data_IF_860032438136
#
_entry.id   IF_860032438136
#
_cell.length_a   1.000
_cell.length_b   1.000
_cell.length_c   1.000
_cell.angle_alpha   90.00
_cell.angle_beta   90.00
_cell.angle_gamma   90.00
#
_symmetry.space_group_name_H-M   'P 1'
#
loop_
_entity.id
_entity.type
_entity.pdbx_description
1 polymer ?
#
# COMPACT_ATOMS: atom_id res chain seq x y z
N UNK A 1 -31.93 7.79 -16.50
CA UNK A 1 -31.31 7.05 -15.55
C UNK A 1 -30.98 6.05 -16.88
N UNK A 2 -29.65 6.67 -17.73
CA UNK A 2 -29.31 5.72 -18.58
C UNK A 2 -27.68 6.30 -19.19
N UNK A 3 -27.10 6.81 -18.36
CA UNK A 3 -25.81 7.13 -18.56
C UNK A 3 -24.60 6.32 -17.48
N UNK A 4 -24.89 5.36 -16.85
CA UNK A 4 -23.86 4.19 -16.44
C UNK A 4 -24.26 3.08 -16.59
N UNK A 5 -23.45 2.19 -17.04
CA UNK A 5 -23.27 0.68 -17.53
C UNK A 5 -24.39 0.06 -17.07
N UNK A 6 -25.58 -1.04 -17.31
CA UNK A 6 -26.09 -1.72 -17.08
C UNK A 6 -26.16 -2.47 -14.92
N UNK A 7 -26.68 -2.30 -14.40
CA UNK A 7 -27.03 -2.39 -13.32
C UNK A 7 -26.08 -3.70 -13.09
N UNK A 8 -26.31 -4.97 -14.01
CA UNK A 8 -25.72 -6.47 -13.73
C UNK A 8 -24.29 -6.17 -14.22
N UNK A 9 -24.13 -5.06 -15.46
CA UNK A 9 -22.58 -5.02 -15.53
C UNK A 9 -21.69 -4.25 -14.71
N UNK A 10 -22.34 -3.21 -13.82
CA UNK A 10 -21.64 -2.78 -12.61
C UNK A 10 -21.40 -3.82 -11.54
N UNK A 11 -22.36 -4.85 -11.26
CA UNK A 11 -22.46 -5.80 -10.14
C UNK A 11 -21.48 -6.68 -10.27
N UNK A 12 -21.26 -6.90 -11.53
CA UNK A 12 -20.20 -7.87 -12.21
C UNK A 12 -18.77 -7.48 -12.03
N UNK A 13 -18.24 -6.23 -12.04
CA UNK A 13 -17.11 -5.81 -12.23
C UNK A 13 -16.18 -5.66 -11.37
N UNK A 14 -15.11 -5.69 -11.12
CA UNK A 14 -13.99 -5.57 -9.73
C UNK A 14 -14.16 -4.17 -9.82
N UNK A 15 -13.98 -3.09 -10.80
CA UNK A 15 -13.94 -1.85 -10.87
C UNK A 15 -14.65 -1.35 -11.58
N UNK A 16 -16.12 -0.01 -11.10
CA UNK A 16 -16.81 0.32 -12.11
C UNK A 16 -16.40 2.00 -12.03
N UNK A 17 -16.52 2.63 -13.06
CA UNK A 17 -16.26 3.80 -13.45
C UNK A 17 -17.06 4.34 -12.70
N UNK A 18 -17.54 5.55 -11.56
CA UNK A 18 -18.68 6.12 -11.45
C UNK A 18 -18.87 7.57 -12.45
N UNK A 19 -18.51 7.52 -13.56
CA UNK A 19 -18.30 8.24 -15.08
C UNK A 19 -18.01 8.14 -15.68
N UNK A 20 -18.78 8.32 -17.05
CA UNK A 20 -18.21 7.85 -18.85
C UNK A 20 -17.16 8.22 -19.04
N UNK A 21 -16.30 8.98 -18.47
CA UNK A 21 -14.80 9.71 -18.80
C UNK A 21 -13.59 8.55 -19.02
N UNK A 22 -13.70 7.45 -19.78
CA UNK A 22 -12.55 7.06 -19.83
C UNK A 22 -11.52 7.66 -19.79
N UNK A 23 -11.08 8.95 -19.89
CA UNK A 23 -9.81 9.53 -19.45
C UNK A 23 -9.30 9.00 -17.86
N UNK A 24 -10.40 8.38 -17.07
CA UNK A 24 -9.67 8.23 -15.86
C UNK A 24 -8.74 7.21 -15.84
N UNK A 25 -9.16 5.97 -16.82
CA UNK A 25 -8.52 4.77 -16.81
C UNK A 25 -6.62 5.03 -16.96
N UNK A 26 -5.99 5.70 -17.13
CA UNK A 26 -4.99 6.03 -16.52
C UNK A 26 -4.38 6.57 -15.70
N UNK A 27 -4.99 7.15 -14.94
CA UNK A 27 -4.88 7.67 -13.68
C UNK A 27 -5.18 6.37 -12.79
N UNK A 28 -6.45 5.61 -12.72
CA UNK A 28 -6.45 4.42 -11.95
C UNK A 28 -5.32 3.30 -12.26
N UNK A 29 -5.34 3.31 -13.15
CA UNK A 29 -3.58 1.89 -13.38
C UNK A 29 -2.40 2.74 -13.11
N UNK A 30 -2.37 3.79 -12.89
CA UNK A 30 -1.20 4.92 -12.17
C UNK A 30 -1.13 4.44 -10.84
N UNK A 31 -2.08 4.97 -10.22
CA UNK A 31 -2.47 5.08 -8.62
C UNK A 31 -2.47 3.34 -8.29
N UNK A 32 -3.08 2.14 -8.66
CA UNK A 32 -3.10 0.99 -8.35
C UNK A 32 -1.17 0.45 -8.71
N UNK A 33 -0.87 0.92 -9.50
CA UNK A 33 0.36 0.68 -9.96
C UNK A 33 1.76 1.16 -8.72
N UNK A 34 1.31 2.58 -8.49
CA UNK A 34 1.53 3.06 -7.59
C UNK A 34 1.76 2.67 -5.96
N UNK A 35 0.23 2.01 -6.02
CA UNK A 35 -0.02 1.21 -4.48
C UNK A 35 0.84 -0.01 -4.43
N UNK A 36 0.90 -0.65 -5.41
CA UNK A 36 1.85 -1.99 -5.33
C UNK A 36 3.00 -1.38 -5.47
N UNK A 37 3.70 -0.57 -5.54
CA UNK A 37 4.94 -0.18 -5.63
C UNK A 37 5.01 0.02 -3.94
N UNK A 38 4.51 0.78 -3.22
CA UNK A 38 4.51 1.36 -2.05
C UNK A 38 3.91 -0.05 -1.27
N UNK A 39 3.26 -0.37 -1.39
CA UNK A 39 3.56 -1.95 -0.92
C UNK A 39 4.16 -3.37 -0.56
N UNK A 40 4.89 -3.26 -1.61
CA UNK A 40 5.94 -4.12 -1.76
C UNK A 40 7.26 -3.20 -1.39
N UNK A 41 7.51 -2.13 -0.94
CA UNK A 41 8.38 -1.12 -0.26
C UNK A 41 8.08 -1.51 1.42
N UNK A 42 6.94 -1.19 1.80
CA UNK A 42 6.16 -1.43 2.95
C UNK A 42 6.83 -2.93 3.27
N UNK A 43 6.95 -3.89 2.68
CA UNK A 43 6.84 -5.49 3.06
C UNK A 43 7.99 -5.55 3.54
N UNK A 44 9.16 -5.41 1.91
CA UNK A 44 10.48 -5.10 1.96
C UNK A 44 11.36 -5.16 3.26
N UNK A 45 10.86 -3.40 3.62
CA UNK A 45 11.08 -2.76 4.76
C UNK A 45 10.84 -3.19 5.96
N UNK A 46 9.47 -4.08 6.56
CA UNK A 46 8.92 -5.12 7.76
C UNK A 46 9.92 -6.30 7.92
N UNK A 47 9.80 -7.15 6.59
CA UNK A 47 10.79 -8.16 6.92
C UNK A 47 12.09 -8.10 6.94
N UNK A 48 12.74 -6.82 6.83
CA UNK A 48 14.03 -6.23 7.02
C UNK A 48 14.45 -6.11 8.31
N UNK A 49 13.33 -5.55 9.01
CA UNK A 49 13.25 -4.81 10.42
C UNK A 49 12.80 -6.52 10.91
N UNK A 50 13.10 -7.26 10.93
CA UNK A 50 12.41 -8.45 11.01
C UNK A 50 13.42 -9.73 11.12
N UNK A 51 14.07 -9.69 10.70
CA UNK A 51 15.37 -10.17 10.14
C UNK A 51 16.25 -9.87 10.51
N UNK A 52 16.51 -8.57 11.19
CA UNK A 52 17.55 -8.32 11.47
C UNK A 52 16.79 -8.16 13.13
N UNK A 53 16.12 -7.82 13.82
CA UNK A 53 16.02 -8.31 14.99
C UNK A 53 15.69 -9.86 15.48
N UNK A 54 15.75 -10.66 14.68
CA UNK A 54 15.61 -11.96 15.00
C UNK A 54 17.02 -12.65 14.85
N UNK A 55 18.02 -12.28 13.77
CA UNK A 55 19.36 -12.21 14.15
C UNK A 55 20.07 -11.74 15.68
N UNK A 56 19.80 -10.37 15.13
CA UNK A 56 20.40 -9.49 17.04
C UNK A 56 19.69 -10.53 17.97
N UNK A 57 18.46 -11.26 18.30
CA UNK A 57 18.00 -12.16 19.64
C UNK A 57 18.60 -13.40 19.61
N UNK A 58 19.49 -14.11 18.86
CA UNK A 58 20.30 -15.35 18.32
C UNK A 58 21.29 -14.98 18.97
N UNK A 59 21.97 -13.35 18.59
CA UNK A 59 23.02 -13.53 18.96
C UNK A 59 23.28 -12.54 20.55
N UNK A 60 22.21 -12.95 21.35
CA UNK A 60 21.66 -12.66 22.34
C UNK A 60 22.17 -11.15 22.99
N UNK A 61 21.84 -10.03 21.88
CA UNK A 61 21.60 -8.86 21.83
C UNK A 61 20.65 -8.23 22.37
N UNK A 62 19.53 -9.09 21.77
CA UNK A 62 18.08 -8.24 21.85
C UNK A 62 17.55 -9.00 22.90
N UNK A 63 16.88 -7.99 23.79
CA UNK A 63 16.14 -8.87 25.07
C UNK A 63 14.50 -9.02 24.17
N UNK A 64 13.21 -9.81 24.34
CA UNK A 64 12.18 -9.95 23.97
C UNK A 64 11.40 -8.36 24.15
N UNK A 65 11.91 -7.40 25.39
CA UNK A 65 11.04 -6.36 25.36
C UNK A 65 12.07 -5.26 24.70
N UNK A 66 12.86 -5.43 23.71
CA UNK A 66 13.66 -4.18 23.25
C UNK A 66 13.16 -4.65 21.49
N UNK A 67 13.12 -6.13 21.10
CA UNK A 67 12.49 -6.48 19.76
C UNK A 67 11.24 -5.65 19.77
N UNK A 68 10.07 -6.42 20.95
CA UNK A 68 8.56 -5.72 20.91
C UNK A 68 8.87 -4.29 20.36
N UNK A 69 9.94 -2.75 21.09
CA UNK A 69 9.76 -1.73 21.01
C UNK A 69 9.86 -1.26 19.11
N UNK A 70 10.66 -2.41 19.02
CA UNK A 70 11.83 -1.82 17.73
C UNK A 70 10.40 -2.38 16.39
N UNK A 71 9.50 -3.55 16.93
CA UNK A 71 8.56 -4.33 16.22
C UNK A 71 7.32 -2.99 15.72
N UNK A 72 7.02 -2.08 16.87
CA UNK A 72 5.61 -1.75 17.31
C UNK A 72 6.70 -0.22 15.98
N UNK A 73 7.58 0.07 16.63
CA UNK A 73 8.64 1.70 16.05
C UNK A 73 8.23 1.45 14.27
N UNK A 74 8.60 0.03 13.88
CA UNK A 74 8.48 -0.18 12.44
C UNK A 74 7.28 -0.46 12.20
N UNK A 75 6.27 -0.81 12.41
CA UNK A 75 5.20 -0.77 12.32
C UNK A 75 4.12 0.88 12.10
N UNK A 76 4.46 1.52 12.61
CA UNK A 76 3.99 2.93 12.82
C UNK A 76 4.89 3.35 11.08
N UNK A 77 6.28 3.22 11.31
CA UNK A 77 6.76 3.81 10.23
C UNK A 77 6.81 3.43 9.00
N UNK A 78 5.81 1.95 8.96
CA UNK A 78 5.62 1.31 7.19
C UNK A 78 4.06 2.18 7.22
N UNK A 79 3.19 2.68 8.23
CA UNK A 79 2.08 3.41 8.10
C UNK A 79 1.72 4.41 7.85
N UNK A 80 2.93 5.22 8.12
CA UNK A 80 3.76 6.38 7.68
C UNK A 80 3.89 6.36 5.84
N UNK A 81 4.69 5.32 5.63
CA UNK A 81 4.92 5.61 4.19
C UNK A 81 4.17 4.80 3.24
N UNK A 82 3.03 4.51 3.96
CA UNK A 82 1.58 4.02 3.20
C UNK A 82 0.57 5.54 3.31
N UNK A 83 0.30 5.90 4.25
CA UNK A 83 -0.26 7.44 4.35
C UNK A 83 0.56 8.40 2.70
N UNK A 84 1.58 8.66 2.76
CA UNK A 84 2.62 9.16 1.64
C UNK A 84 1.77 9.15 0.80
N UNK A 85 1.30 7.60 0.35
CA UNK A 85 0.68 7.52 -1.39
C UNK A 85 -0.28 8.65 -1.77
N UNK A 86 -0.96 9.21 -0.27
CA UNK A 86 -2.16 10.34 -0.40
C UNK A 86 -2.43 11.45 -0.73
N UNK A 87 -0.87 11.67 -0.62
CA UNK A 87 -0.14 12.97 -1.47
C UNK A 87 0.18 12.91 -2.08
N UNK A 88 0.50 11.54 -2.67
CA UNK A 88 0.90 11.57 -4.49
C UNK A 88 -0.01 12.46 -5.32
N UNK A 89 0.43 12.95 -6.20
CA UNK A 89 -0.50 13.80 -7.14
C UNK A 89 0.28 12.87 -8.63
N UNK A 90 -0.88 12.33 -9.20
CA UNK A 90 -0.71 11.94 -10.45
C UNK A 90 -0.70 13.09 -11.79
N UNK A 91 0.21 13.43 -12.33
CA UNK A 91 0.99 14.45 -13.16
C UNK A 91 0.30 13.79 -14.53
N UNK A 92 -0.44 14.76 -15.09
CA UNK A 92 -0.84 14.58 -16.36
C UNK A 92 0.60 14.64 -17.57
N UNK A 93 0.72 13.94 -18.07
CA UNK A 93 1.45 14.23 -19.24
C UNK A 93 0.81 13.68 -20.60
#
# INVERSE_FOLDING_TARGET
MGAMGSDIAVDAADVALMDDNTSKLPYLKWLSNTTIKTIKTAITLSMCINFVAVTLSVLGILNPTTGALVHNAGSCFVVLLAALLYDRKYEYS
#
